data_IF_585430117190
#
_entry.id   IF_585430117190
#
_cell.length_a   1.000
_cell.length_b   1.000
_cell.length_c   1.000
_cell.angle_alpha   90.00
_cell.angle_beta   90.00
_cell.angle_gamma   90.00
#
_symmetry.space_group_name_H-M   'P 1'
#
loop_
_entity.id
_entity.type
_entity.pdbx_description
1 polymer ?
#
# COMPACT_ATOMS: atom_id res chain seq x y z
N UNK A 1 20.98 -9.50 15.32
CA UNK A 1 20.05 -8.25 14.56
C UNK A 1 18.99 -8.94 13.32
N UNK A 2 18.97 -9.90 13.09
CA UNK A 2 17.71 -10.48 12.12
C UNK A 2 16.78 -11.12 12.60
N UNK A 3 16.66 -11.34 14.17
CA UNK A 3 15.85 -12.25 15.27
C UNK A 3 15.33 -11.43 15.62
N UNK A 4 15.26 -9.96 16.18
CA UNK A 4 15.25 -9.34 17.07
C UNK A 4 13.95 -8.29 16.65
N UNK A 5 13.70 -7.95 15.18
CA UNK A 5 12.61 -7.22 14.62
C UNK A 5 11.62 -8.20 14.99
N UNK A 6 11.55 -9.65 13.90
CA UNK A 6 10.57 -10.22 14.37
C UNK A 6 9.71 -10.44 15.54
N UNK A 7 10.69 -10.66 16.35
CA UNK A 7 9.91 -10.75 18.27
C UNK A 7 9.44 -9.45 18.33
N UNK A 8 10.01 -8.06 17.85
CA UNK A 8 9.01 -6.77 18.24
C UNK A 8 7.72 -7.12 17.55
N UNK A 9 7.13 -7.93 17.21
CA UNK A 9 5.90 -8.40 15.85
C UNK A 9 5.15 -9.06 16.86
N UNK A 10 5.74 -10.47 17.32
CA UNK A 10 5.31 -11.23 17.65
C UNK A 10 4.99 -11.15 19.05
N UNK A 11 6.07 -10.23 19.93
CA UNK A 11 5.95 -9.79 21.55
C UNK A 11 4.67 -8.78 21.70
N UNK A 12 3.73 -8.47 20.53
CA UNK A 12 3.04 -7.74 20.78
C UNK A 12 1.38 -9.05 20.80
N UNK A 13 1.30 -9.96 21.21
CA UNK A 13 0.71 -10.99 21.23
C UNK A 13 0.76 -10.55 22.95
N UNK A 14 -0.83 -9.92 23.41
CA UNK A 14 -1.14 -9.49 24.95
C UNK A 14 -1.40 -10.74 25.26
N UNK A 15 -0.74 -10.74 26.42
CA UNK A 15 -0.77 -11.95 27.42
C UNK A 15 -1.86 -11.31 28.29
N UNK A 16 -2.41 -10.20 28.42
CA UNK A 16 -3.67 -9.95 28.77
C UNK A 16 -4.75 -9.27 28.12
N UNK A 17 -5.95 -9.27 28.33
CA UNK A 17 -7.55 -9.29 27.80
C UNK A 17 -7.10 -8.91 26.41
N UNK A 18 -8.17 -9.50 25.15
CA UNK A 18 -7.90 -9.47 24.23
C UNK A 18 -8.50 -8.51 23.55
N UNK A 19 -9.59 -7.79 24.05
CA UNK A 19 -10.16 -6.69 23.78
C UNK A 19 -9.55 -5.47 23.04
N UNK A 20 -8.89 -4.74 24.56
CA UNK A 20 -8.55 -3.41 24.32
C UNK A 20 -7.14 -4.09 23.71
N UNK A 21 -6.10 -4.69 23.74
CA UNK A 21 -5.28 -4.64 22.56
C UNK A 21 -5.37 -4.86 21.45
N UNK A 22 -6.50 -5.22 21.11
CA UNK A 22 -6.80 -4.92 19.66
C UNK A 22 -7.54 -4.19 18.98
N UNK A 23 -8.20 -3.00 20.01
CA UNK A 23 -8.62 -1.71 20.00
C UNK A 23 -7.50 -0.94 19.53
N UNK A 24 -6.66 -1.24 20.57
CA UNK A 24 -5.43 0.13 20.70
C UNK A 24 -5.05 -0.09 19.54
N UNK A 25 -4.36 -1.89 18.55
CA UNK A 25 -4.11 -1.57 17.48
C UNK A 25 -4.61 -1.23 16.23
N UNK A 26 -5.70 -1.34 16.21
CA UNK A 26 -6.46 -1.40 15.02
C UNK A 26 -7.35 0.38 14.92
N UNK A 27 -7.78 0.60 16.31
CA UNK A 27 -7.98 1.89 16.58
C UNK A 27 -7.17 2.63 16.66
N UNK A 28 -5.76 2.90 17.31
CA UNK A 28 -4.86 3.45 17.14
C UNK A 28 -4.81 4.33 15.85
N UNK A 29 -4.27 3.58 14.32
CA UNK A 29 -4.04 4.16 13.35
C UNK A 29 -4.90 4.59 12.62
N UNK A 30 -6.13 4.21 12.90
CA UNK A 30 -7.93 4.48 12.20
C UNK A 30 -7.72 6.31 12.37
N UNK A 31 -7.96 6.67 13.56
CA UNK A 31 -8.50 8.02 13.97
C UNK A 31 -7.61 8.74 12.98
N UNK A 32 -6.61 8.78 13.17
CA UNK A 32 -5.49 10.02 12.30
C UNK A 32 -5.52 9.44 11.16
N UNK A 33 -5.68 8.99 10.28
CA UNK A 33 -5.95 8.73 9.06
C UNK A 33 -7.39 9.28 8.70
N UNK A 34 -8.39 8.98 9.10
CA UNK A 34 -9.86 9.61 9.58
C UNK A 34 -9.70 10.85 9.43
N UNK A 35 -9.46 11.77 9.96
CA UNK A 35 -8.97 12.98 9.98
C UNK A 35 -8.14 13.65 9.08
N UNK A 36 -7.01 12.89 8.75
CA UNK A 36 -6.42 13.73 7.30
C UNK A 36 -7.06 13.64 6.79
N UNK A 37 -7.68 12.34 6.05
CA UNK A 37 -8.42 12.22 4.71
C UNK A 37 -9.77 13.31 5.12
N UNK A 38 -10.24 13.78 5.73
CA UNK A 38 -11.29 14.94 5.74
C UNK A 38 -10.89 15.87 5.61
N UNK A 39 -9.48 16.06 5.86
CA UNK A 39 -8.79 17.38 6.07
C UNK A 39 -8.82 17.43 4.57
N UNK A 40 -8.13 16.54 3.77
CA UNK A 40 -7.41 16.67 2.82
C UNK A 40 -8.72 16.81 1.26
N UNK A 41 -9.80 16.03 1.92
CA UNK A 41 -10.69 16.00 1.15
C UNK A 41 -11.66 17.91 0.96
N UNK A 42 -11.80 18.04 2.38
CA UNK A 42 -12.15 19.66 2.56
C UNK A 42 -11.30 20.57 2.39
N UNK A 43 -10.19 20.42 1.94
CA UNK A 43 -8.87 21.21 1.19
C UNK A 43 -9.46 21.65 -0.30
N UNK A 44 -9.07 19.73 -0.75
CA UNK A 44 -9.36 19.75 -2.21
C UNK A 44 -10.60 20.37 -3.05
N UNK A 45 -11.98 20.04 -2.29
CA UNK A 45 -13.23 20.48 -2.04
C UNK A 45 -13.51 22.09 -2.57
N UNK A 46 -12.50 22.53 -1.66
CA UNK A 46 -12.45 24.35 -1.25
C UNK A 46 -11.58 25.28 -2.12
N UNK A 47 -10.76 24.48 -2.80
CA UNK A 47 -9.97 24.99 -4.31
C UNK A 47 -10.66 25.81 -4.95
N UNK A 48 -11.83 25.33 -5.93
CA UNK A 48 -12.47 26.02 -6.48
C UNK A 48 -13.22 26.79 -6.22
N UNK A 49 -13.70 27.73 -4.80
CA UNK A 49 -14.04 28.34 -4.00
C UNK A 49 -13.39 29.89 -4.15
N UNK A 50 -12.14 29.58 -3.88
CA UNK A 50 -11.39 30.55 -3.65
C UNK A 50 -10.09 30.80 -4.74
N UNK A 51 -10.52 31.91 -5.31
CA UNK A 51 -9.92 32.63 -6.69
C UNK A 51 -8.20 31.98 -6.42
N UNK A 52 -7.72 32.59 -5.25
CA UNK A 52 -6.14 32.94 -4.97
C UNK A 52 -5.84 31.49 -4.62
N UNK A 53 -6.52 30.17 -3.93
CA UNK A 53 -6.39 28.93 -3.46
C UNK A 53 -6.11 28.50 -5.55
N UNK A 54 -6.97 28.70 -6.49
CA UNK A 54 -6.97 27.86 -7.62
C UNK A 54 -5.31 28.69 -8.17
N UNK A 55 -5.06 30.02 -8.34
CA UNK A 55 -3.97 30.76 -8.60
C UNK A 55 -2.90 29.57 -8.32
N UNK A 56 -2.47 29.73 -6.68
CA UNK A 56 -2.03 29.08 -6.30
C UNK A 56 -1.00 27.19 -6.35
N UNK A 57 -2.48 26.83 -6.50
CA UNK A 57 -2.54 25.23 -7.24
C UNK A 57 -1.84 24.97 -8.31
N UNK A 58 -2.07 26.16 -9.29
CA UNK A 58 -1.35 25.94 -10.86
C UNK A 58 -0.33 26.30 -10.52
N UNK A 59 0.27 27.25 -9.86
CA UNK A 59 1.89 27.37 -9.39
C UNK A 59 2.31 26.32 -8.73
N UNK A 60 2.00 26.03 -7.50
CA UNK A 60 2.97 25.02 -6.70
C UNK A 60 2.04 24.09 -6.83
N UNK A 61 0.73 23.16 -7.18
CA UNK A 61 0.09 22.36 -6.85
C UNK A 61 -0.73 22.52 -5.03
N UNK A 62 -0.75 21.22 -4.39
CA UNK A 62 -1.45 21.53 -3.19
C UNK A 62 -0.11 22.01 -2.09
N UNK A 63 0.92 21.61 -2.13
CA UNK A 63 1.97 22.71 -1.55
C UNK A 63 1.98 23.79 -1.55
N UNK A 64 1.37 24.44 -3.03
CA UNK A 64 1.31 26.31 -3.36
C UNK A 64 0.14 26.53 -2.19
N UNK A 65 -0.98 25.60 -2.55
CA UNK A 65 -2.11 26.23 -1.93
C UNK A 65 -1.85 26.09 -0.14
N UNK A 66 -1.41 25.51 0.04
CA UNK A 66 -0.80 25.34 1.91
C UNK A 66 0.08 26.09 2.23
N UNK A 67 0.79 26.78 1.05
CA UNK A 67 1.54 27.75 1.37
C UNK A 67 0.98 29.21 1.60
N UNK A 68 -0.24 29.35 0.55
CA UNK A 68 -1.29 30.59 0.20
C UNK A 68 -1.48 30.40 1.88
N UNK A 69 -2.63 29.16 1.84
CA UNK A 69 -3.09 29.59 3.84
C UNK A 69 -2.56 30.06 5.12
N UNK A 70 -1.36 29.59 4.60
CA UNK A 70 -0.52 29.75 6.00
C UNK A 70 0.18 30.96 5.94
N UNK A 71 0.64 31.35 4.87
CA UNK A 71 1.49 32.53 5.02
C UNK A 71 0.90 33.58 4.99
N UNK A 72 -0.56 33.46 4.17
CA UNK A 72 -1.52 34.45 4.56
C UNK A 72 -2.28 34.65 6.03
N UNK A 73 -2.55 33.87 6.69
CA UNK A 73 -2.69 33.64 7.87
C UNK A 73 -1.97 34.21 8.71
N UNK A 74 -0.53 33.35 9.44
CA UNK A 74 0.42 33.45 10.27
C UNK A 74 1.69 33.80 10.09
N UNK A 75 1.68 34.33 8.68
CA UNK A 75 2.87 34.88 8.25
C UNK A 75 4.37 34.10 8.43
N UNK A 76 5.28 34.76 9.03
CA UNK A 76 6.54 33.97 8.97
C UNK A 76 6.79 32.88 9.77
N UNK A 77 5.41 32.90 10.66
CA UNK A 77 5.45 31.26 11.46
C UNK A 77 4.63 30.24 10.83
N UNK A 78 3.96 30.42 9.44
CA UNK A 78 3.27 29.79 8.49
C UNK A 78 4.75 29.81 7.72
N UNK A 79 5.64 29.96 7.57
CA UNK A 79 6.50 29.29 6.68
C UNK A 79 7.85 28.39 7.37
N UNK A 80 7.42 28.37 8.73
CA UNK A 80 7.74 27.22 9.87
C UNK A 80 7.30 25.97 9.63
N UNK A 81 6.16 26.33 9.45
CA UNK A 81 4.83 24.94 9.77
C UNK A 81 5.12 24.25 8.73
N UNK A 82 5.50 24.89 7.40
CA UNK A 82 5.86 25.04 5.49
C UNK A 82 6.94 23.37 5.81
N UNK A 83 7.85 23.99 6.75
CA UNK A 83 9.00 23.21 6.54
C UNK A 83 8.64 22.01 7.41
N UNK A 84 8.45 22.01 8.60
CA UNK A 84 7.70 20.63 8.77
C UNK A 84 7.09 19.62 8.16
N UNK A 85 6.36 20.05 7.65
CA UNK A 85 5.34 19.04 6.63
C UNK A 85 5.92 18.93 5.94
N UNK A 86 7.26 19.62 5.16
CA UNK A 86 8.08 19.14 4.14
C UNK A 86 8.62 18.02 4.81
N UNK A 87 9.13 18.05 6.15
CA UNK A 87 9.91 17.05 6.91
C UNK A 87 9.71 16.06 7.09
N UNK A 88 7.59 16.12 7.77
CA UNK A 88 7.19 14.89 7.62
C UNK A 88 7.36 14.19 6.27
N UNK A 89 6.89 14.33 4.73
CA UNK A 89 7.38 13.89 3.77
C UNK A 89 8.49 13.25 3.44
N UNK A 90 9.69 13.55 4.08
CA UNK A 90 10.80 12.65 4.36
C UNK A 90 10.86 11.21 4.96
N UNK A 91 10.45 11.98 6.60
CA UNK A 91 10.10 10.66 7.51
C UNK A 91 9.14 9.46 6.91
N UNK A 92 8.24 10.04 6.01
CA UNK A 92 7.57 8.68 5.27
C UNK A 92 8.02 8.32 4.02
N UNK A 93 8.49 8.76 3.46
CA UNK A 93 9.53 8.41 2.62
C UNK A 93 10.61 7.29 2.92
N UNK A 94 11.37 7.64 4.00
CA UNK A 94 12.45 6.93 4.78
C UNK A 94 11.67 5.41 5.04
N UNK A 95 10.62 5.62 5.57
CA UNK A 95 9.88 4.06 5.79
C UNK A 95 9.32 3.35 4.71
N UNK A 96 9.34 3.47 3.69
CA UNK A 96 8.87 3.12 2.27
C UNK A 96 10.25 2.60 1.85
N UNK A 97 11.33 3.19 1.94
CA UNK A 97 12.94 2.72 1.67
C UNK A 97 13.33 1.23 2.21
N UNK A 98 12.79 1.57 3.68
CA UNK A 98 12.89 0.44 4.57
C UNK A 98 11.88 -0.95 3.91
N UNK A 99 11.15 -0.62 3.63
CA UNK A 99 9.89 -1.94 3.91
C UNK A 99 10.42 -2.19 2.57
N UNK A 100 11.12 -1.73 1.16
CA UNK A 100 11.50 -1.84 0.33
C UNK A 100 12.63 -2.92 0.18
N UNK A 101 13.64 -2.45 1.08
CA UNK A 101 14.75 -3.34 1.25
C UNK A 101 14.96 -4.46 1.98
N UNK A 102 13.88 -4.78 2.57
CA UNK A 102 13.34 -6.08 3.37
C UNK A 102 12.51 -6.83 2.03
N UNK A 103 11.41 -6.34 1.58
CA UNK A 103 11.15 -7.22 0.62
C UNK A 103 12.10 -7.43 -0.64
N UNK A 104 12.84 -7.24 -1.22
CA UNK A 104 14.59 -6.94 -2.13
C UNK A 104 14.82 -8.36 -1.53
N UNK A 105 15.32 -8.37 -0.15
CA UNK A 105 15.98 -9.61 0.79
C UNK A 105 14.89 -10.99 0.57
N UNK A 106 13.61 -10.60 1.14
CA UNK A 106 13.03 -11.31 1.46
C UNK A 106 12.75 -12.43 -0.73
N UNK A 107 12.26 -11.93 -1.44
CA UNK A 107 12.00 -12.37 -3.26
C UNK A 107 13.22 -12.40 -3.52
N UNK A 108 14.36 -12.13 -3.18
CA UNK A 108 16.02 -12.74 -3.33
C UNK A 108 16.94 -13.24 -2.65
N UNK A 109 16.58 -14.32 -1.85
CA UNK A 109 17.84 -14.18 -0.40
C UNK A 109 19.20 -14.50 -0.80
N UNK A 110 19.69 -14.56 -2.51
CA UNK A 110 21.04 -14.10 -2.43
C UNK A 110 21.56 -12.69 -2.45
N UNK A 111 20.72 -12.36 -2.60
CA UNK A 111 21.00 -10.48 -1.62
C UNK A 111 21.37 -10.29 -0.63
N UNK A 112 20.78 -11.32 0.18
CA UNK A 112 21.09 -10.91 1.72
C UNK A 112 22.56 -10.87 2.18
N UNK A 113 23.43 -11.03 0.76
CA UNK A 113 24.60 -11.47 0.77
C UNK A 113 25.24 -9.87 1.22
N UNK A 114 24.76 -9.02 0.60
CA UNK A 114 25.19 -7.68 0.55
C UNK A 114 24.61 -6.77 1.28
N UNK A 115 25.45 -6.08 1.95
CA UNK A 115 25.39 -4.93 2.57
C UNK A 115 24.24 -4.07 2.40
N UNK A 116 23.30 -4.05 3.08
CA UNK A 116 21.76 -3.16 3.28
C UNK A 116 22.13 -2.10 2.77
N UNK A 117 23.33 -1.49 2.91
CA UNK A 117 23.42 0.12 2.27
C UNK A 117 22.86 -0.19 0.95
N UNK A 118 23.48 -0.64 0.15
CA UNK A 118 23.84 -0.62 -1.63
C UNK A 118 22.49 -0.86 -2.57
N UNK A 119 21.28 -1.66 -1.05
CA UNK A 119 20.11 -2.04 -1.54
C UNK A 119 19.33 -0.83 -1.05
N UNK A 120 19.41 0.38 -0.19
CA UNK A 120 18.79 1.19 0.17
C UNK A 120 19.28 2.23 -1.26
N UNK A 121 20.41 2.43 -1.84
CA UNK A 121 20.77 2.92 -2.24
C UNK A 121 20.46 3.04 -3.51
N UNK A 122 20.08 1.95 -4.20
CA UNK A 122 19.25 1.23 -5.34
C UNK A 122 17.80 1.85 -5.34
N UNK A 123 17.33 1.34 -3.97
CA UNK A 123 16.16 1.70 -3.72
C UNK A 123 15.40 3.04 -4.19
N UNK A 124 16.47 4.03 -3.73
CA UNK A 124 16.73 5.35 -3.96
C UNK A 124 16.87 5.45 -5.10
N UNK A 125 18.02 5.18 -5.77
CA UNK A 125 17.85 5.54 -7.22
C UNK A 125 16.60 5.63 -7.87
N UNK A 126 15.58 4.18 -8.13
CA UNK A 126 14.79 3.95 -8.62
C UNK A 126 13.24 4.75 -8.16
N UNK A 127 13.41 5.41 -7.10
CA UNK A 127 12.48 6.07 -6.37
C UNK A 127 12.36 7.52 -7.11
N UNK A 128 13.68 7.97 -7.38
CA UNK A 128 14.13 9.29 -7.58
C UNK A 128 14.13 9.12 -9.42
N UNK A 129 14.60 8.13 -9.96
CA UNK A 129 14.07 7.84 -11.64
C UNK A 129 12.74 7.78 -11.85
N UNK A 130 11.68 7.34 -11.01
CA UNK A 130 10.35 7.34 -11.17
C UNK A 130 9.93 9.03 -10.88
N UNK A 131 10.07 9.24 -9.82
CA UNK A 131 9.53 10.47 -8.96
C UNK A 131 9.99 11.96 -10.22
N UNK A 132 11.27 11.62 -11.02
CA UNK A 132 11.94 12.65 -12.01
C UNK A 132 10.53 12.48 -13.67
N UNK A 133 10.06 10.93 -13.92
CA UNK A 133 9.47 11.11 -14.39
C UNK A 133 8.19 11.96 -14.47
N UNK A 134 7.52 11.50 -13.39
CA UNK A 134 6.13 11.57 -12.89
C UNK A 134 6.41 12.98 -12.66
N UNK A 135 7.12 14.14 -12.60
CA UNK A 135 7.21 15.22 -11.78
C UNK A 135 6.52 16.00 -13.20
N UNK A 136 7.07 15.68 -14.36
CA UNK A 136 6.49 16.20 -15.74
C UNK A 136 5.23 16.84 -15.86
N UNK A 137 4.07 15.90 -15.40
CA UNK A 137 2.76 15.62 -15.27
C UNK A 137 2.19 15.03 -13.91
N UNK A 138 2.44 16.01 -12.68
CA UNK A 138 2.45 15.54 -11.77
C UNK A 138 1.36 15.36 -10.82
N UNK A 139 0.20 15.85 -11.29
CA UNK A 139 -0.82 15.34 -10.81
C UNK A 139 -1.87 14.45 -11.58
N UNK A 140 -1.90 14.61 -12.87
CA UNK A 140 -2.37 13.46 -13.89
C UNK A 140 -1.57 11.62 -13.49
N UNK A 141 -0.59 11.88 -13.56
CA UNK A 141 0.71 11.03 -13.29
C UNK A 141 0.45 10.50 -11.92
N UNK A 142 0.02 11.19 -10.84
CA UNK A 142 0.02 10.82 -9.32
C UNK A 142 -1.52 10.06 -9.44
N UNK A 143 -2.53 10.80 -9.81
CA UNK A 143 -4.14 10.07 -9.94
C UNK A 143 -3.52 8.74 -10.66
N UNK A 144 -3.77 8.63 -11.13
CA UNK A 144 -3.33 7.31 -12.09
C UNK A 144 -2.36 5.99 -11.48
N UNK A 145 -1.44 6.43 -11.05
CA UNK A 145 -0.54 5.67 -9.99
C UNK A 145 -1.25 5.60 -8.60
N UNK A 146 -1.72 6.55 -8.00
CA UNK A 146 -2.99 5.71 -7.09
C UNK A 146 -3.85 5.24 -7.58
N UNK A 147 -4.66 5.43 -8.78
CA UNK A 147 -5.35 3.93 -9.26
C UNK A 147 -4.84 2.57 -9.14
N UNK A 148 -3.66 2.86 -10.23
CA UNK A 148 -3.47 1.23 -10.30
C UNK A 148 -2.61 0.80 -9.03
N UNK A 149 -2.26 1.75 -7.95
CA UNK A 149 -2.45 0.76 -6.63
C UNK A 149 -3.19 0.36 -5.93
N UNK A 150 -4.31 1.49 -6.11
CA UNK A 150 -5.78 0.41 -5.26
C UNK A 150 -6.16 -0.38 -5.95
N UNK A 151 -5.80 -0.45 -7.55
CA UNK A 151 -6.71 -1.54 -7.87
C UNK A 151 -5.65 -3.39 -7.79
N UNK A 152 -4.29 -3.17 -7.17
CA UNK A 152 -3.85 -4.35 -6.89
C UNK A 152 -4.35 -4.66 -5.37
N UNK A 153 -4.53 -3.86 -4.51
CA UNK A 153 -5.14 -3.63 -3.33
C UNK A 153 -6.37 -5.07 -3.16
N UNK A 154 -6.60 -5.10 -3.78
CA UNK A 154 -8.35 -5.52 -3.87
C UNK A 154 -7.87 -7.30 -3.71
N UNK A 155 -7.34 -7.93 -4.98
CA UNK A 155 -7.07 -9.04 -5.43
C UNK A 155 -6.55 -9.61 -4.28
N UNK A 156 -5.00 -8.52 -3.98
CA UNK A 156 -4.05 -9.33 -2.60
C UNK A 156 -4.84 -9.33 -1.27
N UNK A 157 -6.13 -8.64 -0.75
CA UNK A 157 -6.64 -8.19 0.53
C UNK A 157 -7.25 -9.68 0.20
N UNK A 158 -8.58 -9.99 -1.15
CA UNK A 158 -9.18 -10.86 -0.94
C UNK A 158 -8.25 -12.57 -0.63
N UNK A 159 -7.26 -12.51 -1.45
CA UNK A 159 -6.50 -14.29 -1.36
C UNK A 159 -6.32 -14.24 0.00
N UNK A 160 -5.30 -12.82 1.03
CA UNK A 160 -5.53 -12.52 2.09
C UNK A 160 -6.73 -13.11 3.08
N UNK A 161 -7.76 -12.52 2.85
CA UNK A 161 -8.87 -12.61 4.05
C UNK A 161 -9.47 -14.44 3.09
N UNK A 162 -9.02 -14.98 2.48
CA UNK A 162 -10.30 -15.93 2.09
C UNK A 162 -8.49 -17.34 3.18
N UNK A 163 -7.53 -16.79 2.76
CA UNK A 163 -6.82 -18.02 2.86
C UNK A 163 -7.04 -17.62 5.04
N UNK A 164 -6.85 -16.51 5.85
CA UNK A 164 -7.54 -16.48 6.86
C UNK A 164 -8.93 -16.77 7.36
N UNK A 165 -9.78 -16.39 6.76
CA UNK A 165 -11.11 -16.84 7.17
C UNK A 165 -11.29 -18.13 7.28
N UNK A 166 -10.99 -18.79 5.75
CA UNK A 166 -11.44 -20.27 5.62
C UNK A 166 -10.77 -21.46 5.76
N UNK A 167 -9.36 -21.31 5.43
CA UNK A 167 -8.06 -22.31 5.36
C UNK A 167 -7.77 -22.21 7.16
N UNK A 168 -7.14 -21.05 7.41
CA UNK A 168 -6.42 -20.94 8.94
C UNK A 168 -7.75 -20.75 10.00
N UNK A 169 -8.98 -19.99 9.54
CA UNK A 169 -10.44 -20.25 10.61
C UNK A 169 -9.97 -18.83 11.60
N UNK A 170 -9.44 -18.06 11.56
CA UNK A 170 -8.82 -16.85 12.44
C UNK A 170 -8.35 -17.55 13.09
N UNK A 171 -7.46 -18.27 13.44
CA UNK A 171 -6.65 -19.44 14.35
C UNK A 171 -5.20 -18.75 14.47
N UNK A 172 -4.65 -18.02 15.46
CA UNK A 172 -3.55 -17.62 14.88
C UNK A 172 -2.21 -18.55 15.39
N UNK A 173 -2.70 -19.65 16.35
CA UNK A 173 -2.05 -20.77 16.92
C UNK A 173 -1.69 -21.49 15.32
N UNK A 174 -2.38 -21.33 14.36
CA UNK A 174 -1.87 -22.30 13.43
C UNK A 174 -0.44 -21.56 12.31
N UNK A 175 0.00 -20.36 12.93
CA UNK A 175 0.97 -19.59 12.13
C UNK A 175 1.74 -20.12 13.14
N UNK A 176 2.73 -21.22 12.70
CA UNK A 176 3.96 -21.57 13.41
C UNK A 176 5.23 -20.76 13.53
N UNK A 177 5.69 -20.10 14.41
CA UNK A 177 7.06 -19.42 13.80
C UNK A 177 7.93 -20.12 13.61
N UNK A 178 8.40 -20.86 13.92
CA UNK A 178 9.41 -21.70 14.05
C UNK A 178 9.88 -22.34 12.24
N UNK A 179 8.53 -22.48 11.50
CA UNK A 179 8.90 -23.19 10.43
C UNK A 179 9.07 -21.76 9.16
N UNK A 180 9.04 -20.60 9.63
CA UNK A 180 8.56 -19.35 8.71
C UNK A 180 9.88 -19.08 7.62
N UNK A 181 10.72 -19.86 8.08
CA UNK A 181 12.08 -19.79 7.33
C UNK A 181 12.51 -20.84 6.52
N UNK A 182 11.61 -22.22 6.15
CA UNK A 182 11.80 -23.59 5.63
C UNK A 182 10.69 -23.45 4.17
N UNK A 183 11.37 -23.06 3.16
CA UNK A 183 10.75 -22.98 1.95
C UNK A 183 9.90 -24.82 1.89
N UNK A 184 10.30 -25.75 2.04
CA UNK A 184 9.92 -27.18 1.96
C UNK A 184 8.77 -27.50 3.21
N UNK A 185 8.68 -26.86 4.23
CA UNK A 185 7.62 -26.85 5.18
C UNK A 185 6.84 -25.79 4.63
N UNK A 186 6.64 -24.85 4.11
CA UNK A 186 5.62 -24.13 3.04
C UNK A 186 4.52 -24.59 2.41
N UNK A 187 3.23 -24.42 2.30
CA UNK A 187 2.63 -24.61 1.25
C UNK A 187 3.00 -24.00 -0.27
N UNK A 188 3.32 -24.34 -1.18
CA UNK A 188 3.69 -24.02 -2.53
C UNK A 188 3.30 -22.69 -3.06
N UNK A 189 2.87 -21.99 -2.56
CA UNK A 189 2.44 -20.53 -2.91
C UNK A 189 1.80 -20.16 -3.99
N UNK A 190 2.40 -21.10 -4.88
CA UNK A 190 1.68 -20.66 -6.65
C UNK A 190 0.36 -20.42 -6.74
N UNK A 191 -0.61 -21.26 -6.05
CA UNK A 191 -2.25 -20.32 -5.94
C UNK A 191 -2.30 -19.00 -5.72
N UNK A 192 -1.36 -18.59 -4.74
CA UNK A 192 -1.37 -16.79 -4.38
C UNK A 192 -0.94 -16.62 -5.91
N UNK A 193 0.46 -16.97 -6.08
CA UNK A 193 0.94 -16.04 -7.41
C UNK A 193 -0.36 -15.62 -8.57
N UNK A 194 -0.98 -17.36 -8.97
CA UNK A 194 -1.66 -17.34 -10.11
C UNK A 194 -2.78 -16.35 -9.73
N UNK A 195 -3.32 -16.35 -8.51
CA UNK A 195 -4.65 -15.48 -8.35
C UNK A 195 -4.41 -14.47 -8.12
N UNK A 196 -3.08 -13.76 -7.93
CA UNK A 196 -2.46 -12.27 -7.93
C UNK A 196 -2.12 -11.89 -9.29
N UNK A 197 -1.89 -12.49 -10.07
CA UNK A 197 -1.58 -12.52 -11.91
C UNK A 197 -2.62 -12.77 -12.25
N UNK A 198 -3.45 -13.22 -12.19
CA UNK A 198 -4.56 -13.79 -13.11
C UNK A 198 -5.61 -12.68 -13.40
N UNK A 199 -5.75 -12.03 -12.14
CA UNK A 199 -6.64 -10.71 -12.25
C UNK A 199 -6.32 -9.74 -13.69
N UNK A 200 -5.01 -9.41 -13.53
CA UNK A 200 -4.70 -8.00 -13.96
C UNK A 200 -4.72 -8.21 -15.66
N UNK A 201 -5.33 -9.33 -16.33
CA UNK A 201 -5.72 -9.48 -17.74
C UNK A 201 -7.22 -8.77 -17.21
N UNK A 202 -8.12 -9.15 -16.45
CA UNK A 202 -9.23 -7.95 -16.17
C UNK A 202 -9.31 -6.97 -15.99
N UNK A 203 -8.52 -6.72 -14.76
CA UNK A 203 -8.11 -4.88 -14.37
C UNK A 203 -7.82 -4.27 -15.72
N UNK A 204 -7.14 -4.42 -16.44
CA UNK A 204 -6.32 -4.02 -17.71
C UNK A 204 -7.57 -3.63 -18.12
N UNK A 205 -8.34 -4.51 -18.80
CA UNK A 205 -9.01 -4.29 -19.45
C UNK A 205 -10.49 -3.52 -19.01
N UNK A 206 -10.60 -3.66 -17.69
CA UNK A 206 -11.69 -2.54 -17.21
C UNK A 206 -11.42 -1.15 -16.45
N UNK A 207 -10.19 -0.72 -16.41
CA UNK A 207 -9.60 0.25 -15.69
C UNK A 207 -9.78 1.33 -16.69
N UNK A 208 -10.16 2.16 -15.77
CA UNK A 208 -10.26 3.96 -16.33
C UNK A 208 -9.38 4.96 -16.19
N UNK A 209 -7.92 5.11 -16.37
CA UNK A 209 -7.23 5.95 -15.82
C UNK A 209 -6.77 6.94 -16.92
N UNK A 210 -6.21 7.72 -16.45
CA UNK A 210 -5.00 8.99 -17.08
C UNK A 210 -4.66 8.60 -18.44
N UNK A 211 -4.09 7.17 -18.22
CA UNK A 211 -3.22 6.31 -19.26
C UNK A 211 -3.40 6.05 -20.51
N UNK A 212 -4.35 5.38 -19.63
CA UNK A 212 -5.44 3.58 -20.44
C UNK A 212 -6.88 3.44 -19.80
N UNK A 213 -7.49 3.58 -20.93
CA UNK A 213 -9.14 3.39 -20.82
C UNK A 213 -9.41 1.83 -21.50
N UNK A 214 -9.89 1.23 -20.50
CA UNK A 214 -10.18 -0.54 -20.98
C UNK A 214 -11.38 -0.88 -21.91
N UNK A 215 -11.80 -1.25 -22.89
CA UNK A 215 -12.92 -1.43 -23.57
C UNK A 215 -13.82 -1.60 -22.89
N UNK A 216 -13.95 -2.46 -21.64
CA UNK A 216 -14.91 -2.77 -20.65
C UNK A 216 -15.41 -0.88 -19.87
N UNK A 217 -14.61 -0.59 -19.48
CA UNK A 217 -14.64 0.94 -18.88
C UNK A 217 -15.17 1.78 -20.13
N UNK A 218 -14.79 1.46 -21.12
CA UNK A 218 -15.64 2.38 -21.91
C UNK A 218 -17.28 2.31 -22.23
N UNK A 219 -17.70 0.92 -21.86
CA UNK A 219 -19.14 0.58 -21.60
C UNK A 219 -19.76 1.31 -20.35
N UNK A 220 -19.08 0.65 -19.07
CA UNK A 220 -20.29 0.48 -17.85
C UNK A 220 -19.47 1.69 -16.81
N UNK A 221 -18.50 2.28 -16.72
CA UNK A 221 -17.35 2.69 -15.88
C UNK A 221 -16.61 1.95 -15.39
N UNK A 222 -16.00 2.63 -14.26
CA UNK A 222 -14.44 1.91 -13.86
C UNK A 222 -14.66 0.88 -12.69
N UNK A 223 -14.63 -0.65 -13.25
CA UNK A 223 -14.50 -1.66 -12.70
C UNK A 223 -13.12 -1.91 -12.07
N UNK A 224 -12.53 -1.93 -12.31
CA UNK A 224 -11.14 -2.50 -12.07
C UNK A 224 -10.73 -3.19 -10.77
N UNK A 225 -11.12 -2.52 -9.77
CA UNK A 225 -11.12 -3.01 -8.42
C UNK A 225 -12.07 -4.41 -8.22
N UNK A 226 -13.38 -4.36 -8.52
CA UNK A 226 -14.53 -4.96 -8.26
C UNK A 226 -13.94 -6.39 -9.21
N UNK A 227 -14.02 -5.83 -10.40
CA UNK A 227 -13.42 -7.20 -10.89
C UNK A 227 -12.46 -8.23 -10.83
N UNK A 228 -11.41 -7.36 -10.20
CA UNK A 228 -10.04 -7.59 -10.14
C UNK A 228 -10.40 -8.44 -8.92
N UNK A 229 -10.92 -8.14 -7.64
CA UNK A 229 -11.30 -8.80 -6.53
C UNK A 229 -12.05 -9.88 -6.63
N UNK A 230 -13.22 -10.02 -7.01
CA UNK A 230 -14.05 -11.10 -7.60
C UNK A 230 -13.22 -11.88 -7.99
N UNK A 231 -12.56 -12.13 -9.47
CA UNK A 231 -11.72 -12.97 -9.96
C UNK A 231 -10.76 -13.42 -9.22
N UNK A 232 -9.84 -12.59 -8.23
CA UNK A 232 -8.91 -13.21 -7.49
C UNK A 232 -9.43 -14.14 -6.17
N UNK A 233 -10.56 -13.60 -5.96
CA UNK A 233 -11.34 -15.11 -4.88
C UNK A 233 -12.05 -16.18 -5.28
N UNK A 234 -12.60 -15.93 -7.17
CA UNK A 234 -12.76 -17.40 -7.38
C UNK A 234 -11.69 -18.47 -8.17
N UNK A 235 -10.59 -17.63 -8.07
CA UNK A 235 -9.44 -18.72 -8.89
C UNK A 235 -8.88 -18.84 -7.78
N UNK A 236 -8.56 -18.31 -6.37
CA UNK A 236 -7.98 -18.69 -5.33
C UNK A 236 -8.60 -19.83 -4.59
N UNK A 237 -9.52 -20.15 -4.42
CA UNK A 237 -10.72 -20.61 -3.60
C UNK A 237 -10.49 -22.27 -4.15
N UNK A 238 -11.04 -22.52 -5.50
CA UNK A 238 -10.67 -23.36 -5.82
C UNK A 238 -9.23 -24.12 -5.92
N UNK A 239 -7.91 -23.38 -6.70
CA UNK A 239 -6.89 -23.60 -6.36
C UNK A 239 -5.93 -24.39 -5.19
N UNK A 240 -6.54 -23.62 -3.97
CA UNK A 240 -6.06 -23.70 -2.68
C UNK A 240 -7.12 -25.28 -2.03
N UNK A 241 -8.28 -25.43 -2.39
CA UNK A 241 -8.72 -26.61 -2.14
C UNK A 241 -8.52 -27.73 -3.06
N UNK A 242 -7.48 -27.69 -4.04
CA UNK A 242 -6.91 -28.61 -4.71
C UNK A 242 -5.57 -29.03 -4.11
N UNK A 243 -4.68 -27.94 -3.89
CA UNK A 243 -3.13 -27.72 -3.10
C UNK A 243 -3.49 -28.64 -1.66
N UNK A 244 -4.06 -28.34 -0.98
CA UNK A 244 -5.07 -28.54 0.49
C UNK A 244 -4.96 -30.45 -0.30
N UNK A 245 -6.04 -30.48 -1.08
CA UNK A 245 -5.83 -32.13 -1.38
C UNK A 245 -4.88 -32.55 -1.68
N UNK A 246 -3.55 -32.11 -2.76
CA UNK A 246 -2.68 -33.09 -2.93
C UNK A 246 -1.31 -32.98 -2.22
N UNK A 247 -0.99 -31.81 -1.91
CA UNK A 247 -0.21 -31.60 -0.89
C UNK A 247 -0.25 -32.01 0.90
N UNK A 248 -1.60 -32.23 1.33
CA UNK A 248 -2.38 -32.49 2.16
C UNK A 248 -1.70 -31.65 3.81
N UNK A 249 -0.78 -30.43 3.34
CA UNK A 249 -0.83 -29.20 4.04
C UNK A 249 -2.01 -28.36 4.39
N UNK A 250 -1.90 -27.90 5.47
CA UNK A 250 -2.56 -25.94 5.09
C UNK A 250 -1.87 -25.04 5.79
#
# INVERSE_FOLDING_TARGET
MGNDCWRLCLLYAPTGSTASSRLVLFGGPLCPFLIDDDLGTAFGGAIPSIPSWTSAYAAGGVGGVLGEILISRLGGFGRFILILLGMSIVTTSARDMYSMSLFTVAVVPWLGRVPRVFILCGAAAVMVGVAIAASRSFLSTLSTLVSIAGYMTGPTVCVFLIEWLYFRKADPSKLDPTIWNDAAALPSGIPAIISSLVPWALIITSMSTGWYVGPIAMRISDLAYELGTVTAGLLYFPLRLLEVRWLGHV
#
